data_IF_933939936506
#
_entry.id   IF_933939936506
#
_cell.length_a   1.000
_cell.length_b   1.000
_cell.length_c   1.000
_cell.angle_alpha   90.00
_cell.angle_beta   90.00
_cell.angle_gamma   90.00
#
_symmetry.space_group_name_H-M   'P 1'
#
loop_
_entity.id
_entity.type
_entity.pdbx_description
1 polymer ?
#
# COMPACT_ATOMS: atom_id res chain seq x y z
N UNK A 1 0.71 -8.18 -17.64
CA UNK A 1 0.09 -6.76 -17.54
C UNK A 1 -1.02 -7.00 -17.66
N UNK A 2 -2.17 -7.18 -16.92
CA UNK A 2 -3.79 -7.03 -16.91
C UNK A 2 -4.28 -6.13 -17.94
N UNK A 3 -4.68 -5.82 -18.96
CA UNK A 3 -5.70 -5.21 -19.82
C UNK A 3 -6.59 -4.93 -19.42
N UNK A 4 -6.76 -4.09 -18.64
CA UNK A 4 -8.25 -3.97 -17.89
C UNK A 4 -8.56 -2.70 -18.76
N UNK A 5 -9.93 -3.06 -19.02
CA UNK A 5 -10.91 -2.33 -20.49
C UNK A 5 -11.17 -1.20 -19.14
N UNK A 6 -10.37 -0.13 -19.71
CA UNK A 6 -10.85 0.89 -18.95
C UNK A 6 -12.06 2.48 -19.94
N UNK A 7 -13.16 2.31 -19.24
CA UNK A 7 -14.40 2.67 -19.23
C UNK A 7 -13.85 4.28 -18.63
N UNK A 8 -14.54 5.00 -19.67
CA UNK A 8 -14.94 7.09 -19.23
C UNK A 8 -16.18 6.85 -18.78
N UNK A 9 -16.35 7.27 -17.81
CA UNK A 9 -17.71 7.97 -16.30
C UNK A 9 -17.45 9.37 -16.12
N UNK A 10 -18.73 9.80 -16.13
CA UNK A 10 -18.97 10.84 -15.55
C UNK A 10 -19.60 10.46 -14.17
N UNK A 11 -18.59 10.65 -13.09
CA UNK A 11 -19.57 10.57 -11.86
C UNK A 11 -19.12 12.19 -10.70
N UNK A 12 -20.08 12.48 -9.72
CA UNK A 12 -20.14 13.24 -9.22
C UNK A 12 -19.11 12.31 -7.83
N UNK A 13 -17.97 13.23 -7.34
CA UNK A 13 -17.63 12.75 -6.47
C UNK A 13 -16.80 14.20 -5.24
N UNK A 14 -17.26 13.90 -4.03
CA UNK A 14 -17.03 14.75 -3.05
C UNK A 14 -15.70 15.22 -2.97
N UNK A 15 -14.53 16.53 -3.52
CA UNK A 15 -13.76 17.01 -3.63
C UNK A 15 -12.55 16.89 -2.46
N UNK A 16 -13.29 17.22 -0.93
CA UNK A 16 -12.37 16.98 0.35
C UNK A 16 -12.02 15.79 0.65
N UNK A 17 -13.04 14.56 -0.20
CA UNK A 17 -13.13 13.33 0.04
C UNK A 17 -11.57 12.73 -0.92
N UNK A 18 -12.08 13.27 -1.95
CA UNK A 18 -10.74 12.93 -2.96
C UNK A 18 -9.42 13.75 -2.95
N UNK A 19 -9.31 14.39 -2.45
CA UNK A 19 -8.12 15.58 -1.60
C UNK A 19 -7.65 14.39 -0.56
N UNK A 20 -8.21 13.83 0.43
CA UNK A 20 -7.61 13.44 1.11
C UNK A 20 -6.61 11.98 1.05
N UNK A 21 -7.48 11.20 0.04
CA UNK A 21 -7.20 10.07 -0.76
C UNK A 21 -5.71 10.75 -1.14
N UNK A 22 -5.71 11.65 -1.91
CA UNK A 22 -4.73 12.23 -2.45
C UNK A 22 -3.49 12.38 -2.06
N UNK A 23 -3.74 13.25 -0.78
CA UNK A 23 -2.81 13.49 0.16
C UNK A 23 -2.18 12.31 0.56
N UNK A 24 -3.18 11.60 1.76
CA UNK A 24 -2.96 10.35 2.19
C UNK A 24 -1.96 9.32 1.34
N UNK A 25 -1.73 8.91 0.24
CA UNK A 25 -1.60 8.03 -0.56
C UNK A 25 -0.52 8.72 -1.71
N UNK A 26 -0.23 10.25 -1.34
CA UNK A 26 1.02 11.09 -2.50
C UNK A 26 0.77 10.69 -4.16
N UNK A 27 -0.76 10.24 -4.64
CA UNK A 27 -1.17 10.41 -5.95
C UNK A 27 -1.54 11.63 -6.66
N UNK A 28 -1.33 11.86 -8.23
CA UNK A 28 -1.09 13.26 -8.48
C UNK A 28 -2.42 13.65 -9.11
N UNK A 29 -3.66 12.57 -9.69
CA UNK A 29 -4.86 13.01 -10.23
C UNK A 29 -5.81 12.09 -9.40
N UNK A 30 -7.39 13.15 -9.61
CA UNK A 30 -8.16 12.74 -9.13
C UNK A 30 -8.51 10.84 -9.49
N UNK A 31 -8.32 10.34 -10.73
CA UNK A 31 -8.04 8.82 -11.46
C UNK A 31 -7.27 8.68 -10.68
N UNK A 32 -6.13 8.56 -10.45
CA UNK A 32 -5.26 7.35 -9.74
C UNK A 32 -5.76 7.21 -7.97
N UNK A 33 -6.32 8.80 -7.70
CA UNK A 33 -6.97 8.15 -6.36
C UNK A 33 -7.76 7.38 -6.40
N UNK A 34 -9.12 7.14 -7.49
CA UNK A 34 -10.50 6.49 -7.42
C UNK A 34 -9.91 4.80 -7.90
N UNK A 35 -8.63 4.53 -8.42
CA UNK A 35 -8.48 3.44 -9.21
C UNK A 35 -8.06 2.91 -7.89
N UNK A 36 -6.65 3.61 -6.91
CA UNK A 36 -6.51 3.21 -6.12
C UNK A 36 -7.37 2.89 -4.63
N UNK A 37 -8.41 3.66 -4.52
CA UNK A 37 -9.42 3.19 -3.75
C UNK A 37 -10.56 1.43 -4.21
N UNK A 38 -10.54 1.59 -5.49
CA UNK A 38 -11.08 0.85 -6.26
C UNK A 38 -10.52 -0.92 -5.85
N UNK A 39 -9.00 -0.72 -6.37
CA UNK A 39 -8.14 -1.71 -5.85
C UNK A 39 -8.14 -2.37 -4.45
N UNK A 40 -8.25 -1.40 -3.33
CA UNK A 40 -8.19 -1.26 -2.10
C UNK A 40 -9.70 -2.16 -1.82
N UNK A 41 -10.47 -1.67 -2.20
CA UNK A 41 -11.85 -1.79 -1.88
C UNK A 41 -12.28 -3.25 -2.48
N UNK A 42 -11.79 -3.38 -3.77
CA UNK A 42 -11.92 -5.14 -4.03
C UNK A 42 -10.79 -6.45 -3.66
N UNK A 43 -10.63 -5.71 -2.70
CA UNK A 43 -9.29 -6.53 -1.65
C UNK A 43 -8.30 -7.27 -3.16
N UNK A 44 -7.59 -6.09 -3.70
CA UNK A 44 -6.68 -6.77 -5.00
C UNK A 44 -5.12 -6.36 -4.18
N UNK A 45 -4.32 -7.58 -4.35
CA UNK A 45 -2.85 -7.34 -4.10
C UNK A 45 -2.46 -6.92 -4.69
N UNK A 46 -1.89 -5.55 -3.88
CA UNK A 46 -0.93 -4.96 -4.37
C UNK A 46 -0.01 -4.81 -5.45
N UNK A 47 -0.06 -4.12 -6.89
CA UNK A 47 0.81 -5.32 -7.77
C UNK A 47 2.52 -5.33 -7.53
N UNK A 48 3.20 -5.73 -7.69
CA UNK A 48 4.77 -5.96 -7.38
C UNK A 48 5.48 -4.85 -7.66
N UNK A 49 5.33 -3.94 -9.00
CA UNK A 49 5.34 -2.95 -9.42
C UNK A 49 5.02 -1.62 -8.00
N UNK A 50 3.85 -1.74 -7.28
CA UNK A 50 3.45 -0.27 -6.52
C UNK A 50 3.80 -0.97 -4.99
N UNK A 51 4.33 -2.19 -5.19
CA UNK A 51 4.97 -2.23 -3.49
C UNK A 51 6.40 -2.41 -3.96
N UNK A 52 7.41 -2.05 -5.27
CA UNK A 52 8.40 -1.45 -5.28
C UNK A 52 8.62 -0.16 -5.22
N UNK A 53 7.53 0.48 -5.42
CA UNK A 53 7.56 2.16 -5.34
C UNK A 53 7.17 2.23 -3.92
N UNK A 54 6.72 1.45 -2.84
CA UNK A 54 6.87 2.11 -1.73
C UNK A 54 8.21 1.32 -1.18
N UNK A 55 8.94 1.09 -2.26
CA UNK A 55 10.85 1.05 -1.44
C UNK A 55 11.11 2.61 -1.01
N UNK A 56 11.47 2.71 -0.14
CA UNK A 56 12.06 3.93 0.75
C UNK A 56 10.99 4.83 1.33
N UNK A 57 9.82 4.41 1.62
CA UNK A 57 9.30 4.65 3.03
C UNK A 57 9.74 4.22 4.25
N UNK A 58 10.42 4.86 4.82
CA UNK A 58 11.61 5.22 6.32
C UNK A 58 10.68 4.36 6.91
N UNK A 59 11.32 2.41 7.17
CA UNK A 59 10.95 1.56 7.92
C UNK A 59 11.39 2.42 8.96
N UNK A 60 11.14 3.12 10.27
CA UNK A 60 11.94 3.23 11.60
C UNK A 60 12.35 2.41 12.73
N UNK A 61 12.20 1.31 12.34
CA UNK A 61 12.44 0.07 12.95
C UNK A 61 13.88 -0.26 13.72
N UNK A 62 14.50 -1.20 15.09
CA UNK A 62 15.58 -0.85 15.05
C UNK A 62 15.59 -2.62 14.61
N UNK A 63 16.22 -2.86 13.38
CA UNK A 63 16.51 -4.17 12.98
C UNK A 63 17.06 -5.61 13.67
N UNK A 64 18.07 -4.45 14.94
CA UNK A 64 18.79 -5.52 16.01
C UNK A 64 18.09 -5.84 17.07
N UNK A 65 16.88 -5.05 17.08
CA UNK A 65 15.41 -5.26 18.26
C UNK A 65 14.94 -6.65 18.12
N UNK A 66 14.33 -6.56 16.64
CA UNK A 66 13.53 -7.82 16.35
C UNK A 66 14.62 -8.75 16.53
N UNK A 67 15.95 -8.94 15.42
CA UNK A 67 16.71 -10.12 15.76
C UNK A 67 16.87 -10.56 16.88
N UNK A 68 16.89 -9.79 18.25
CA UNK A 68 16.93 -10.21 19.88
C UNK A 68 16.00 -10.97 19.82
N UNK A 69 14.23 -11.00 19.61
CA UNK A 69 13.95 -11.54 20.31
C UNK A 69 13.37 -13.55 19.93
N UNK A 70 14.29 -13.44 18.94
CA UNK A 70 14.42 -15.10 18.07
C UNK A 70 15.54 -15.93 19.00
N UNK A 71 16.61 -15.85 19.58
CA UNK A 71 17.26 -16.42 20.70
C UNK A 71 16.72 -17.07 21.73
N UNK A 72 16.08 -16.76 22.24
CA UNK A 72 15.40 -17.39 23.31
C UNK A 72 14.82 -18.70 23.05
N UNK A 73 15.68 -19.56 23.62
CA UNK A 73 14.62 -21.21 24.15
C UNK A 73 14.87 -22.42 23.01
N UNK A 74 15.97 -22.87 23.07
CA UNK A 74 16.09 -24.03 22.79
C UNK A 74 17.67 -24.69 23.73
N UNK A 75 17.52 -24.79 24.99
CA UNK A 75 18.56 -25.44 25.89
C UNK A 75 17.81 -26.66 25.95
N UNK A 76 18.19 -27.47 25.18
CA UNK A 76 17.35 -29.36 24.99
C UNK A 76 18.65 -30.18 26.47
N UNK A 77 18.13 -30.20 27.41
CA UNK A 77 18.18 -30.83 28.99
C UNK A 77 18.37 -32.31 28.24
N UNK A 78 19.70 -33.31 28.25
CA UNK A 78 19.96 -34.42 28.52
C UNK A 78 21.43 -34.74 28.79
#
# INVERSE_FOLDING_TARGET
>A
MYDHPMSRTNIDIDDELIDRVMRRYRVKTKREAVDLALRRAAGEPMTREEFLELRGIGWDGDLDEIRRDRTKDWSWSS
#
